data_IF_989123119243
#
_entry.id   IF_989123119243
#
_cell.length_a   1.000
_cell.length_b   1.000
_cell.length_c   1.000
_cell.angle_alpha   90.00
_cell.angle_beta   90.00
_cell.angle_gamma   90.00
#
_symmetry.space_group_name_H-M   'P 1'
#
loop_
_entity.id
_entity.type
_entity.pdbx_description
1 polymer ?
#
# COMPACT_ATOMS: atom_id res chain seq x y z
N UNK A 1 -11.28 -36.08 14.01
CA UNK A 1 -10.12 -35.32 14.52
C UNK A 1 -10.35 -34.38 13.05
N UNK A 2 -11.12 -33.18 13.45
CA UNK A 2 -11.22 -31.99 12.89
C UNK A 2 -9.78 -31.72 11.80
N UNK A 3 -9.76 -31.56 10.67
CA UNK A 3 -8.40 -30.93 10.21
C UNK A 3 -9.14 -29.63 9.91
N UNK A 4 -8.46 -28.86 10.75
CA UNK A 4 -8.56 -27.07 10.29
C UNK A 4 -8.08 -26.62 9.37
N UNK A 5 -8.52 -26.68 8.10
CA UNK A 5 -7.97 -26.26 7.00
C UNK A 5 -8.01 -24.34 7.28
N UNK A 6 -6.52 -24.50 7.92
CA UNK A 6 -6.63 -22.51 7.90
C UNK A 6 -5.93 -22.34 6.13
N UNK A 7 -7.13 -21.80 5.52
CA UNK A 7 -6.69 -21.36 4.16
C UNK A 7 -6.46 -19.86 4.13
N UNK A 8 -5.07 -20.30 3.92
CA UNK A 8 -4.03 -18.83 4.03
C UNK A 8 -4.96 -18.25 2.33
N UNK A 9 -5.68 -17.31 2.42
CA UNK A 9 -5.98 -16.87 1.28
C UNK A 9 -5.69 -15.07 0.50
N UNK A 10 -5.29 -15.26 -0.39
CA UNK A 10 -4.98 -13.67 -0.90
C UNK A 10 -6.09 -12.67 -0.97
N UNK A 11 -5.77 -11.41 0.00
CA UNK A 11 -6.73 -10.42 0.24
C UNK A 11 -6.48 -9.31 -1.01
N UNK A 12 -7.52 -9.05 -1.98
CA UNK A 12 -7.67 -7.95 -2.88
C UNK A 12 -7.45 -6.26 -2.11
N UNK A 13 -6.90 -5.48 -2.58
CA UNK A 13 -6.60 -4.03 -2.04
C UNK A 13 -6.39 -3.39 -3.33
N UNK A 14 -7.33 -2.25 -2.96
CA UNK A 14 -7.49 -1.09 -4.12
C UNK A 14 -6.96 0.04 -3.27
N UNK A 15 -6.15 1.25 -3.69
CA UNK A 15 -5.80 1.92 -3.60
C UNK A 15 -6.11 3.33 -4.72
N UNK A 16 -7.05 4.43 -4.04
CA UNK A 16 -7.12 5.23 -5.01
C UNK A 16 -6.58 7.11 -4.79
N UNK A 17 -5.85 7.64 -5.07
CA UNK A 17 -5.53 8.25 -4.72
C UNK A 17 -5.98 9.81 -5.48
N UNK A 18 -6.58 10.66 -5.10
CA UNK A 18 -7.25 11.78 -6.20
C UNK A 18 -6.26 12.80 -5.85
N UNK A 19 -5.82 13.36 -6.77
CA UNK A 19 -5.44 14.89 -6.43
C UNK A 19 -6.19 15.99 -7.56
N UNK A 20 -6.91 16.63 -7.03
CA UNK A 20 -7.81 17.42 -7.86
C UNK A 20 -7.38 19.07 -7.69
N UNK A 21 -7.21 19.39 -8.53
CA UNK A 21 -7.12 21.31 -8.98
C UNK A 21 -9.04 21.59 -9.05
N UNK A 22 -9.44 21.87 -8.27
CA UNK A 22 -10.98 21.84 -8.10
C UNK A 22 -12.26 21.82 -8.83
N UNK A 23 -12.87 20.46 -9.11
CA UNK A 23 -14.17 20.75 -9.35
C UNK A 23 -14.70 19.41 -8.85
N UNK A 24 -15.94 19.23 -8.70
CA UNK A 24 -16.89 18.35 -8.32
C UNK A 24 -16.23 16.96 -8.28
N UNK A 25 -16.58 16.13 -7.27
CA UNK A 25 -16.32 14.72 -7.58
C UNK A 25 -18.13 13.97 -6.69
N UNK A 26 -18.55 13.70 -8.29
CA UNK A 26 -19.94 13.04 -8.25
C UNK A 26 -19.14 11.21 -8.02
N UNK A 27 -20.16 10.73 -7.66
CA UNK A 27 -20.22 9.40 -6.94
C UNK A 27 -19.74 8.18 -7.86
N UNK A 28 -18.70 7.53 -7.52
CA UNK A 28 -17.94 6.54 -8.34
C UNK A 28 -18.41 5.05 -7.20
N UNK A 29 -19.60 4.28 -7.54
CA UNK A 29 -20.14 3.19 -7.31
C UNK A 29 -21.10 2.80 -8.62
N UNK A 30 -20.15 1.63 -8.70
CA UNK A 30 -20.61 0.39 -10.42
C UNK A 30 -20.61 1.49 -11.82
N UNK A 31 -19.38 1.77 -11.92
CA UNK A 31 -20.04 1.26 -13.62
C UNK A 31 -18.16 0.70 -14.31
N UNK A 32 -17.61 0.33 -15.23
CA UNK A 32 -17.07 0.16 -16.36
C UNK A 32 -15.36 -0.24 -15.72
N UNK A 33 -14.72 -1.40 -15.78
CA UNK A 33 -13.67 -1.91 -15.07
C UNK A 33 -12.29 -0.75 -15.65
N UNK A 34 -12.70 -0.33 -16.84
CA UNK A 34 -11.57 0.05 -17.45
C UNK A 34 -11.42 1.63 -18.21
N UNK A 35 -12.51 2.44 -17.77
CA UNK A 35 -12.60 4.19 -17.41
C UNK A 35 -11.43 4.91 -18.41
N UNK A 36 -11.01 4.38 -19.33
CA UNK A 36 -9.69 5.21 -20.28
C UNK A 36 -8.40 4.87 -19.46
N UNK A 37 -8.38 4.15 -18.21
CA UNK A 37 -7.18 4.26 -17.87
C UNK A 37 -6.06 2.61 -18.48
N UNK A 38 -4.46 3.07 -18.48
CA UNK A 38 -4.12 2.13 -19.25
C UNK A 38 -3.55 1.00 -17.85
N UNK A 39 -3.71 -0.18 -18.59
CA UNK A 39 -3.25 -1.59 -17.83
C UNK A 39 -1.67 -1.95 -17.90
N UNK A 40 -1.20 -1.60 -16.78
CA UNK A 40 -0.31 -2.33 -16.61
C UNK A 40 -0.24 -3.79 -16.15
N UNK A 41 -0.03 -4.77 -16.44
CA UNK A 41 -0.33 -5.81 -16.19
C UNK A 41 1.51 -7.07 -15.66
N UNK A 42 1.05 -6.78 -14.23
CA UNK A 42 2.61 -7.78 -14.02
C UNK A 42 2.28 -9.34 -13.70
N UNK A 43 2.52 -9.79 -14.46
CA UNK A 43 2.45 -11.70 -14.40
C UNK A 43 2.90 -12.25 -13.49
N UNK A 44 2.47 -13.23 -12.74
CA UNK A 44 3.16 -14.18 -11.46
C UNK A 44 2.62 -13.82 -10.02
N UNK A 45 3.33 -14.53 -9.14
CA UNK A 45 3.22 -14.07 -7.55
C UNK A 45 5.09 -13.85 -7.60
N UNK A 46 4.61 -12.30 -7.08
CA UNK A 46 6.02 -11.55 -6.75
C UNK A 46 5.85 -12.35 -4.99
N UNK A 47 7.62 -12.39 -4.44
CA UNK A 47 7.61 -13.12 -3.26
C UNK A 47 8.67 -12.08 -2.91
N UNK A 48 8.38 -11.94 -1.41
CA UNK A 48 9.34 -10.35 -0.70
C UNK A 48 9.71 -11.37 1.00
N UNK A 49 10.82 -11.32 1.21
CA UNK A 49 11.61 -11.43 2.54
C UNK A 49 12.32 -10.46 2.87
N UNK A 50 12.69 -10.43 4.22
CA UNK A 50 13.50 -10.18 4.90
C UNK A 50 13.67 -10.22 6.49
N UNK A 51 14.41 -10.31 7.17
CA UNK A 51 15.00 -10.45 8.52
C UNK A 51 15.35 -9.07 8.96
N UNK A 52 14.96 -9.05 10.54
CA UNK A 52 14.96 -8.03 11.39
C UNK A 52 16.20 -7.18 11.29
N UNK A 53 17.46 -8.02 11.04
CA UNK A 53 18.98 -7.83 11.61
C UNK A 53 19.05 -7.73 9.95
N UNK A 54 18.74 -7.60 8.87
CA UNK A 54 19.45 -7.75 7.58
C UNK A 54 19.94 -5.87 7.52
N UNK A 55 20.57 -5.40 6.67
CA UNK A 55 21.39 -4.41 6.32
C UNK A 55 20.13 -3.39 5.74
N UNK A 56 20.10 -1.84 6.23
CA UNK A 56 19.16 -1.01 5.50
C UNK A 56 19.53 -0.87 3.94
N UNK A 57 18.83 -0.01 3.22
CA UNK A 57 18.82 0.40 2.22
C UNK A 57 20.26 0.48 1.49
N UNK A 58 21.24 1.38 2.09
CA UNK A 58 22.17 1.87 2.15
C UNK A 58 22.90 1.84 3.30
N UNK A 59 24.03 1.62 3.23
CA UNK A 59 25.57 1.54 4.16
C UNK A 59 25.55 3.49 5.28
N UNK A 60 25.61 3.17 6.25
CA UNK A 60 24.86 4.52 6.97
C UNK A 60 23.17 5.07 7.17
N UNK A 61 22.53 4.42 6.16
CA UNK A 61 20.95 5.06 6.01
C UNK A 61 20.34 4.31 7.60
N UNK A 62 19.66 5.39 8.53
CA UNK A 62 18.96 4.87 9.83
C UNK A 62 17.62 3.92 9.17
N UNK A 63 16.82 3.82 7.98
CA UNK A 63 15.86 3.23 7.43
C UNK A 63 16.16 1.35 8.30
N UNK A 64 14.64 0.81 8.19
CA UNK A 64 15.01 -0.69 8.55
C UNK A 64 14.92 -1.44 7.28
N UNK A 65 15.58 -2.74 7.34
CA UNK A 65 15.68 -3.75 5.91
C UNK A 65 14.32 -3.63 5.29
N UNK A 66 14.33 -3.70 3.62
CA UNK A 66 13.49 -4.00 2.68
C UNK A 66 13.75 -4.32 1.64
N UNK A 67 12.64 -5.70 1.40
CA UNK A 67 12.58 -6.04 -0.55
C UNK A 67 11.44 -5.59 -0.68
N UNK A 68 11.72 -4.20 -1.71
CA UNK A 68 10.27 -3.18 -1.69
C UNK A 68 10.64 -3.15 -2.92
N UNK A 69 9.67 -2.65 -3.93
CA UNK A 69 9.15 -2.44 -5.44
C UNK A 69 9.09 -1.17 -5.41
N UNK A 70 9.96 -0.43 -6.08
CA UNK A 70 9.58 1.35 -6.14
C UNK A 70 8.42 0.93 -7.66
N UNK A 71 7.53 1.02 -7.63
CA UNK A 71 6.85 1.80 -9.18
C UNK A 71 7.55 2.75 -10.36
N UNK A 72 8.27 2.36 -10.85
CA UNK A 72 9.30 3.63 -11.82
C UNK A 72 8.87 4.08 -12.61
N UNK A 73 8.25 5.32 -13.33
CA UNK A 73 8.03 5.38 -14.68
C UNK A 73 6.55 6.37 -14.63
N UNK A 74 5.91 6.11 -13.16
CA UNK A 74 4.55 6.31 -13.01
C UNK A 74 4.50 7.70 -11.69
N UNK A 75 5.59 8.48 -11.35
CA UNK A 75 5.92 9.31 -10.28
C UNK A 75 4.59 10.55 -10.58
N UNK A 76 4.03 11.30 -9.68
CA UNK A 76 2.55 11.95 -10.44
C UNK A 76 3.03 13.36 -9.07
N UNK A 77 2.61 14.18 -9.63
CA UNK A 77 2.02 15.40 -8.63
C UNK A 77 0.41 16.11 -8.77
N UNK A 78 -0.59 15.20 -9.87
CA UNK A 78 -1.54 15.75 -10.12
C UNK A 78 -2.04 14.11 -10.90
N UNK A 79 -3.48 14.82 -10.93
CA UNK A 79 -4.46 13.61 -11.44
C UNK A 79 -4.80 12.59 -10.64
N UNK A 80 -5.59 11.41 -10.79
CA UNK A 80 -5.86 10.26 -10.25
C UNK A 80 -5.87 9.00 -10.56
N UNK A 81 -4.86 8.59 -9.93
CA UNK A 81 -3.95 7.46 -9.58
C UNK A 81 -4.31 5.82 -8.93
N UNK A 82 -4.55 5.25 -9.39
CA UNK A 82 -4.95 3.85 -8.62
C UNK A 82 -3.99 2.77 -8.75
N UNK A 83 -3.67 2.21 -7.91
CA UNK A 83 -2.78 1.30 -7.59
C UNK A 83 -3.96 -0.24 -6.80
N UNK A 84 -3.49 -1.36 -7.99
CA UNK A 84 -4.96 -2.22 -7.59
C UNK A 84 -3.58 -3.52 -7.09
N UNK A 85 -3.52 -3.99 -6.03
CA UNK A 85 -2.64 -5.38 -6.30
C UNK A 85 -3.69 -6.96 -5.32
N UNK A 86 -3.49 -8.03 -5.06
CA UNK A 86 -3.73 -9.39 -4.39
C UNK A 86 -2.45 -9.42 -3.37
N UNK A 87 -2.43 -9.11 -1.93
CA UNK A 87 -1.25 -9.64 -0.99
C UNK A 87 -1.98 -10.94 -0.04
N UNK A 88 -1.09 -11.60 0.38
CA UNK A 88 -0.72 -12.35 1.01
C UNK A 88 0.47 -12.10 1.87
N UNK A 89 0.32 -11.81 3.62
CA UNK A 89 1.25 -11.98 4.66
C UNK A 89 1.11 -13.53 5.25
N UNK A 90 1.99 -14.06 5.56
CA UNK A 90 1.89 -15.59 6.06
C UNK A 90 1.77 -15.14 7.42
N UNK A 91 0.70 -16.17 8.71
CA UNK A 91 1.11 -16.11 9.94
C UNK A 91 2.29 -16.72 10.28
N UNK A 92 2.66 -15.57 11.45
CA UNK A 92 3.70 -15.12 12.50
C UNK A 92 4.36 -13.85 11.68
N UNK A 93 4.03 -13.58 10.65
CA UNK A 93 4.59 -12.22 10.12
C UNK A 93 4.11 -11.06 10.97
N UNK A 94 4.92 -10.01 11.62
CA UNK A 94 4.26 -8.70 12.21
C UNK A 94 5.52 -7.60 12.28
N UNK A 95 4.83 -6.15 12.19
CA UNK A 95 5.54 -5.25 12.03
C UNK A 95 6.40 -5.53 10.39
N UNK A 96 5.24 -5.99 9.83
CA UNK A 96 5.58 -5.76 8.07
C UNK A 96 4.79 -4.83 7.32
N UNK A 97 5.51 -3.59 6.77
CA UNK A 97 4.94 -2.36 6.22
C UNK A 97 4.85 -3.18 4.61
N UNK A 98 3.88 -3.58 4.14
CA UNK A 98 3.56 -3.78 2.64
C UNK A 98 3.67 -3.08 1.60
N UNK A 99 2.43 -1.74 1.99
CA UNK A 99 2.29 -1.08 0.67
C UNK A 99 2.94 0.88 1.16
N UNK A 100 3.48 1.22 0.82
CA UNK A 100 3.38 2.74 1.07
C UNK A 100 2.98 3.41 0.08
N UNK A 101 2.42 5.01 -0.29
CA UNK A 101 2.31 5.75 -1.01
C UNK A 101 3.29 6.83 -0.49
N UNK A 102 4.64 6.99 -1.08
CA UNK A 102 5.61 7.42 -0.86
C UNK A 102 5.82 8.75 -1.51
N UNK A 103 5.71 10.47 -0.82
CA UNK A 103 5.66 11.59 -1.11
C UNK A 103 5.17 12.36 -0.54
N UNK A 104 5.35 13.31 0.56
CA UNK A 104 4.76 14.32 1.46
C UNK A 104 6.13 15.40 1.42
N UNK A 105 5.62 16.94 1.83
CA UNK A 105 6.00 17.90 1.74
C UNK A 105 7.24 17.75 3.64
N UNK A 106 6.38 17.20 4.63
CA UNK A 106 6.98 17.32 6.14
C UNK A 106 7.19 16.09 6.27
N UNK A 107 6.61 14.90 5.64
CA UNK A 107 6.87 13.48 6.02
C UNK A 107 7.27 12.85 4.63
N UNK A 108 8.43 11.62 5.13
CA UNK A 108 9.03 10.50 3.62
C UNK A 108 7.44 10.10 2.91
N UNK A 109 6.40 9.75 3.86
CA UNK A 109 5.07 9.38 3.23
C UNK A 109 3.75 9.33 3.35
N UNK A 110 2.68 9.48 2.78
CA UNK A 110 1.55 9.86 2.27
C UNK A 110 0.56 8.79 2.99
N UNK A 111 1.21 7.38 3.02
CA UNK A 111 0.40 6.34 3.16
C UNK A 111 1.10 5.30 3.51
N UNK A 112 1.07 4.72 4.94
CA UNK A 112 1.68 2.97 5.03
C UNK A 112 0.58 2.08 5.49
N UNK A 113 0.66 0.82 4.53
CA UNK A 113 -0.56 -0.64 5.09
C UNK A 113 0.55 -1.21 6.19
N UNK A 114 0.42 -1.48 7.36
CA UNK A 114 1.60 -2.30 8.05
C UNK A 114 0.72 -3.53 8.34
N UNK A 115 1.36 -4.92 8.29
CA UNK A 115 0.67 -6.09 9.36
C UNK A 115 1.07 -6.11 10.76
N UNK A 116 0.35 -6.25 11.19
CA UNK A 116 1.13 -6.31 12.81
C UNK A 116 0.31 -7.36 13.80
N UNK A 117 0.74 -8.79 14.03
CA UNK A 117 -0.01 -9.70 14.72
C UNK A 117 -1.22 -10.03 14.06
N UNK A 118 -1.17 -9.96 12.70
CA UNK A 118 -2.37 -10.41 11.76
C UNK A 118 -3.39 -9.00 11.66
N UNK A 119 -3.46 -8.01 11.85
CA UNK A 119 -4.00 -7.03 11.70
C UNK A 119 -3.55 -5.83 10.54
N UNK A 120 -4.27 -5.47 9.53
CA UNK A 120 -3.77 -4.41 8.66
C UNK A 120 -4.01 -3.23 9.10
N UNK A 121 -3.13 -2.46 9.46
CA UNK A 121 -3.03 -0.97 10.57
C UNK A 121 -2.61 0.12 8.79
N UNK A 122 -3.54 1.28 9.09
CA UNK A 122 -2.78 2.32 8.25
C UNK A 122 -1.99 2.98 9.53
N UNK A 123 -0.41 3.09 8.96
CA UNK A 123 0.56 3.37 10.17
C UNK A 123 0.25 2.06 10.93
N UNK A 124 0.55 2.94 12.64
CA UNK A 124 0.73 2.10 13.46
C UNK A 124 -0.91 2.45 14.27
N UNK A 125 -1.63 3.11 13.73
CA UNK A 125 -2.89 3.77 14.52
C UNK A 125 -4.37 3.77 14.15
N UNK A 126 -5.05 4.10 14.50
CA UNK A 126 -6.56 4.63 13.97
C UNK A 126 -7.15 5.89 13.78
N UNK A 127 -7.69 6.58 12.71
CA UNK A 127 -8.20 7.78 12.29
C UNK A 127 -8.16 9.06 13.12
N UNK A 128 -7.97 9.84 12.42
CA UNK A 128 -8.39 12.00 12.79
C UNK A 128 -8.94 12.49 11.34
N UNK A 129 -9.94 12.88 11.48
CA UNK A 129 -10.58 14.15 10.59
C UNK A 129 -10.37 15.34 11.41
N UNK A 130 -9.94 16.46 10.16
CA UNK A 130 -11.15 17.02 9.28
C UNK A 130 -10.38 18.11 8.12
N UNK A 131 -11.03 18.80 7.43
CA UNK A 131 -11.20 19.70 6.57
C UNK A 131 -10.12 19.63 5.22
N UNK A 132 -10.42 18.90 4.03
CA UNK A 132 -9.86 18.53 2.66
C UNK A 132 -8.68 19.51 2.35
N UNK A 133 -8.01 19.04 1.28
CA UNK A 133 -7.59 18.63 0.23
C UNK A 133 -6.44 16.99 -0.04
N UNK A 134 -6.77 16.47 -1.13
CA UNK A 134 -6.01 15.70 -1.81
C UNK A 134 -6.31 14.10 -0.38
N UNK A 135 -7.25 13.63 -1.04
CA UNK A 135 -7.85 12.29 -0.73
C UNK A 135 -7.20 10.82 -1.03
N UNK A 136 -6.80 9.87 -0.03
CA UNK A 136 -6.24 8.33 -0.33
C UNK A 136 -7.63 7.64 0.66
N UNK A 137 -8.06 6.68 -0.97
CA UNK A 137 -9.01 5.76 -0.40
C UNK A 137 -8.48 4.20 -0.42
N UNK A 138 -8.91 3.54 0.77
CA UNK A 138 -8.18 2.19 0.61
C UNK A 138 -9.67 1.45 0.74
N UNK A 139 -9.89 0.29 -0.25
CA UNK A 139 -10.91 -0.80 0.15
C UNK A 139 -9.99 -2.13 -0.04
N UNK A 140 -10.72 -2.84 0.99
CA UNK A 140 -9.89 -4.17 0.57
C UNK A 140 -11.05 -5.43 0.73
N UNK A 141 -11.00 -6.09 0.16
CA UNK A 141 -11.51 -7.23 -0.47
C UNK A 141 -13.00 -6.31 -1.29
N UNK A 142 -12.72 -5.28 -1.97
CA UNK A 142 -13.84 -4.21 -2.36
C UNK A 142 -14.74 -3.50 -1.43
N UNK A 143 -14.45 -3.40 -0.15
CA UNK A 143 -14.79 -2.60 0.90
C UNK A 143 -14.06 -1.26 1.63
N UNK A 144 -14.95 -0.63 1.47
CA UNK A 144 -14.26 1.01 1.48
C UNK A 144 -13.68 0.72 3.05
N UNK A 145 -11.62 0.78 3.66
CA UNK A 145 -11.94 0.76 4.97
C UNK A 145 -11.37 1.68 5.27
N UNK A 146 -10.80 2.83 4.62
CA UNK A 146 -10.27 3.86 4.93
C UNK A 146 -10.18 5.00 4.08
N UNK A 147 -10.41 6.45 4.10
CA UNK A 147 -10.58 7.79 3.51
C UNK A 147 -9.53 8.27 4.63
N UNK A 148 -8.56 9.39 4.15
CA UNK A 148 -7.51 10.22 4.95
C UNK A 148 -6.99 11.11 3.61
N UNK A 149 -6.49 11.67 4.23
CA UNK A 149 -5.70 13.43 3.32
C UNK A 149 -4.21 12.50 3.34
N UNK A 150 -3.78 13.10 2.21
CA UNK A 150 -2.13 13.15 1.92
C UNK A 150 -2.11 13.89 2.90
N UNK A 151 -0.45 13.92 3.24
CA UNK A 151 0.42 15.44 3.61
C UNK A 151 0.51 16.46 3.00
N UNK A 152 0.17 16.87 2.10
CA UNK A 152 0.62 17.77 1.15
C UNK A 152 1.09 17.86 -0.42
N UNK A 153 1.20 18.62 -1.31
CA UNK A 153 1.60 18.53 -2.74
C UNK A 153 3.37 17.82 -2.54
N UNK A 154 3.42 16.70 -3.13
CA UNK A 154 4.27 16.01 -3.59
C UNK A 154 4.64 15.69 -4.67
N UNK A 155 5.76 14.69 -5.54
CA UNK A 155 5.90 14.15 -6.29
C UNK A 155 5.51 12.52 -5.04
N UNK A 156 4.49 11.97 -6.20
CA UNK A 156 3.69 10.46 -5.26
C UNK A 156 4.44 10.18 -6.30
N UNK A 157 4.90 8.23 -5.60
CA UNK A 157 4.67 7.19 -6.20
C UNK A 157 4.63 5.69 -5.16
N UNK A 158 4.33 4.57 -5.90
CA UNK A 158 3.44 3.65 -5.23
C UNK A 158 5.02 3.10 -5.00
N UNK A 159 5.11 1.93 -3.63
CA UNK A 159 5.59 1.07 -3.57
C UNK A 159 5.16 -0.06 -2.74
N UNK A 160 5.41 -1.29 -3.16
CA UNK A 160 4.73 -2.94 -2.62
C UNK A 160 6.13 -3.57 -1.91
N UNK A 161 5.74 -4.47 -1.34
CA UNK A 161 6.87 -5.65 -0.75
C UNK A 161 6.60 -5.64 0.74
N UNK A 162 8.12 -5.62 1.40
CA UNK A 162 8.23 -5.89 2.34
C UNK A 162 9.58 -4.68 3.34
N UNK A 163 8.50 -4.14 3.93
CA UNK A 163 9.40 -3.39 4.40
C UNK A 163 9.28 -3.27 6.72
N UNK A 164 10.43 -3.52 6.88
CA UNK A 164 10.48 -3.63 8.39
C UNK A 164 9.95 -2.85 8.96
N UNK A 165 9.02 -2.87 10.41
CA UNK A 165 8.73 -1.62 11.40
C UNK A 165 10.18 -1.54 12.10
N UNK A 166 9.95 -0.45 12.63
CA UNK A 166 11.07 0.00 14.05
C UNK A 166 10.77 -0.49 14.88
N UNK A 167 9.83 -1.10 15.73
CA UNK A 167 9.53 -1.93 16.43
C UNK A 167 8.65 -2.97 16.83
N UNK A 168 8.59 -4.30 17.10
CA UNK A 168 7.25 -5.50 17.22
C UNK A 168 7.91 -6.23 16.21
N UNK A 169 9.09 -6.23 15.17
CA UNK A 169 8.96 -6.47 13.79
C UNK A 169 9.44 -8.16 14.49
N UNK A 170 8.76 -9.22 13.48
CA UNK A 170 9.41 -10.81 13.34
C UNK A 170 10.49 -10.68 13.17
N UNK A 171 11.48 -11.83 13.56
CA UNK A 171 12.82 -12.07 13.54
C UNK A 171 12.54 -12.29 11.66
N UNK A 172 11.80 -12.90 11.19
CA UNK A 172 11.53 -13.16 9.46
C UNK A 172 10.44 -12.53 9.03
N UNK A 173 10.10 -11.57 8.37
CA UNK A 173 9.21 -11.16 7.37
C UNK A 173 8.85 -11.08 5.95
N UNK A 174 7.86 -11.92 5.58
CA UNK A 174 7.35 -11.75 4.08
C UNK A 174 6.37 -11.27 3.91
N UNK A 175 6.28 -11.35 2.82
CA UNK A 175 4.33 -10.36 1.60
C UNK A 175 4.63 -11.41 0.14
N UNK A 176 3.63 -11.71 0.07
CA UNK A 176 3.41 -12.24 -1.41
C UNK A 176 2.56 -11.11 -2.29
N UNK A 177 2.75 -11.08 -3.62
CA UNK A 177 1.85 -9.72 -4.34
C UNK A 177 1.38 -10.14 -5.90
N UNK A 178 0.13 -10.04 -6.29
CA UNK A 178 -0.02 -10.99 -7.51
C UNK A 178 -1.24 -9.99 -8.23
N UNK A 179 -1.03 -9.98 -9.36
CA UNK A 179 -2.03 -9.13 -10.07
C UNK A 179 -2.02 -7.67 -9.85
N UNK A 180 -0.67 -7.33 -10.01
CA UNK A 180 -0.68 -6.14 -9.84
C UNK A 180 -0.91 -5.05 -11.01
N UNK A 181 -1.97 -3.74 -10.53
CA UNK A 181 -1.85 -3.36 -11.92
C UNK A 181 -2.05 -1.30 -11.33
N UNK A 182 -1.22 -1.11 -12.13
CA UNK A 182 -1.64 0.32 -12.15
C UNK A 182 -2.72 1.62 -13.00
N UNK A 183 -3.38 2.06 -12.80
CA UNK A 183 -4.11 2.97 -13.24
C UNK A 183 -4.17 4.29 -13.27
N UNK A 184 -3.98 5.23 -14.55
CA UNK A 184 -3.89 6.80 -14.30
C UNK A 184 -4.85 7.06 -15.05
N UNK A 185 -5.68 8.31 -14.39
CA UNK A 185 -6.81 8.74 -14.64
C UNK A 185 -6.61 10.43 -15.31
#
# INVERSE_FOLDING_TARGET
MESISSSCSFRKVVFLLQIFIFFEAHRFCAADPTYGFTLVQLNGVEKFWIYNHDKPFRKHNPTRPRSEIRISGYDHTFGVWQFEGNFLVPQGTSGATIMQIFGSPKQATTLQLGVYNGDLKYYRGNVLAANVQQVVTVFINGERKLITKDHGRAAFYFKYGVYGALYHSSNYMQSSWRGIKLYKK
#
